data_IF_424996425844
#
_entry.id   IF_424996425844
#
_cell.length_a   1.000
_cell.length_b   1.000
_cell.length_c   1.000
_cell.angle_alpha   90.00
_cell.angle_beta   90.00
_cell.angle_gamma   90.00
#
_symmetry.space_group_name_H-M   'P 1'
#
loop_
_entity.id
_entity.type
_entity.pdbx_description
1 polymer ?
#
# COMPACT_ATOMS: atom_id res chain seq x y z
N UNK A 1 29.15 -2.23 11.25
CA UNK A 1 27.73 -3.07 10.83
C UNK A 1 28.09 -3.58 9.84
N UNK A 2 28.07 -4.69 9.61
CA UNK A 2 27.41 -5.56 8.08
C UNK A 2 25.68 -4.36 8.03
N UNK A 3 25.35 -4.40 6.57
CA UNK A 3 24.20 -4.18 6.15
C UNK A 3 23.27 -5.08 6.89
N UNK A 4 23.36 -6.27 6.60
CA UNK A 4 22.57 -7.14 6.85
C UNK A 4 22.60 -7.04 8.26
N UNK A 5 23.47 -7.14 9.07
CA UNK A 5 23.02 -6.47 10.58
C UNK A 5 22.45 -6.09 11.10
N UNK A 6 21.94 -4.71 10.37
CA UNK A 6 21.28 -3.55 10.30
C UNK A 6 20.32 -3.93 10.71
N UNK A 7 19.37 -4.17 9.13
CA UNK A 7 18.10 -4.85 8.65
C UNK A 7 17.95 -5.92 10.08
N UNK A 8 18.50 -6.97 9.81
CA UNK A 8 17.79 -8.08 11.42
C UNK A 8 17.56 -6.77 12.61
N UNK A 9 18.35 -5.66 13.22
CA UNK A 9 18.07 -4.96 14.13
C UNK A 9 16.47 -4.96 14.51
N UNK A 10 16.24 -4.91 15.82
CA UNK A 10 14.92 -4.94 16.60
C UNK A 10 14.57 -3.08 16.11
N UNK A 11 15.63 -2.21 16.19
CA UNK A 11 15.11 -0.98 15.87
C UNK A 11 14.86 -0.47 14.26
N UNK A 12 15.55 -1.37 13.58
CA UNK A 12 14.95 -1.06 12.28
C UNK A 12 13.35 -1.90 11.85
N UNK A 13 13.59 -2.99 12.38
CA UNK A 13 12.42 -3.89 11.85
C UNK A 13 10.68 -2.61 12.73
N UNK A 14 11.22 -1.74 13.62
CA UNK A 14 10.25 -1.45 14.23
C UNK A 14 9.78 -0.39 13.19
N UNK A 15 11.28 0.77 13.21
CA UNK A 15 10.47 1.53 12.05
C UNK A 15 10.20 1.25 10.93
N UNK A 16 10.24 -0.23 10.26
CA UNK A 16 9.71 -1.03 9.01
C UNK A 16 8.30 -1.21 9.05
N UNK A 17 8.18 -1.42 10.60
CA UNK A 17 6.44 -1.92 10.89
C UNK A 17 5.69 -0.57 11.13
N UNK A 18 6.42 0.78 11.78
CA UNK A 18 5.41 1.99 11.52
C UNK A 18 5.38 2.55 10.29
N UNK A 19 6.67 2.75 9.33
CA UNK A 19 6.26 2.62 7.78
C UNK A 19 5.18 2.01 7.13
N UNK A 20 5.55 0.63 7.27
CA UNK A 20 4.02 0.08 6.92
C UNK A 20 2.62 0.22 7.04
N UNK A 21 2.68 0.72 8.31
CA UNK A 21 1.27 0.23 8.90
C UNK A 21 0.78 2.30 8.51
N UNK A 22 1.37 3.61 8.24
CA UNK A 22 1.16 4.83 7.95
C UNK A 22 0.97 4.44 6.65
N UNK A 23 1.70 3.28 5.43
CA UNK A 23 1.43 3.33 4.27
C UNK A 23 0.34 2.34 4.02
N UNK A 24 -0.26 1.58 4.43
CA UNK A 24 -1.42 1.25 4.09
C UNK A 24 -2.27 1.78 4.69
N UNK A 25 -2.93 2.89 6.04
CA UNK A 25 -3.70 3.64 5.96
C UNK A 25 -3.56 4.25 4.30
N UNK A 26 -2.89 4.99 4.15
CA UNK A 26 -2.71 6.32 3.39
C UNK A 26 -3.19 5.43 1.75
N UNK A 27 -2.88 4.27 1.52
CA UNK A 27 -2.83 3.41 0.10
C UNK A 27 -4.78 3.55 0.14
N UNK A 28 -5.19 2.78 1.59
CA UNK A 28 -6.65 2.77 1.95
C UNK A 28 -7.57 3.99 1.30
N UNK A 29 -6.88 5.06 1.86
CA UNK A 29 -7.70 6.13 2.37
C UNK A 29 -7.73 6.95 0.64
N UNK A 30 -6.66 6.40 -0.14
CA UNK A 30 -6.11 6.90 -1.68
C UNK A 30 -7.28 5.98 -2.03
N UNK A 31 -7.36 4.73 -2.46
CA UNK A 31 -8.47 3.84 -2.91
C UNK A 31 -9.86 4.33 -2.58
N UNK A 32 -10.20 4.67 -1.33
CA UNK A 32 -11.27 5.28 -0.87
C UNK A 32 -11.98 6.63 -1.59
N UNK A 33 -11.04 7.41 -1.73
CA UNK A 33 -10.82 8.83 -2.75
C UNK A 33 -11.29 8.15 -4.28
N UNK A 34 -10.38 7.08 -4.61
CA UNK A 34 -10.43 6.90 -6.00
C UNK A 34 -12.00 6.19 -6.24
N UNK A 35 -12.47 5.79 -5.05
CA UNK A 35 -13.83 4.87 -5.38
C UNK A 35 -14.87 5.96 -5.24
N UNK A 36 -15.04 7.41 -5.07
CA UNK A 36 -15.86 8.12 -4.94
C UNK A 36 -15.17 9.18 -5.66
N UNK A 37 -14.46 8.93 -6.48
CA UNK A 37 -14.30 9.91 -7.54
C UNK A 37 -13.61 11.57 -7.01
N UNK A 38 -13.34 11.51 -5.99
CA UNK A 38 -12.68 12.82 -5.38
C UNK A 38 -10.97 12.65 -5.72
N UNK A 39 -11.08 13.98 -5.93
CA UNK A 39 -9.22 14.70 -6.47
C UNK A 39 -8.67 14.81 -5.21
N UNK A 40 -7.29 14.80 -5.06
CA UNK A 40 -6.77 15.50 -4.16
C UNK A 40 -7.20 16.97 -3.90
N UNK A 41 -7.44 17.45 -4.67
CA UNK A 41 -7.88 19.38 -4.51
C UNK A 41 -9.03 19.29 -4.01
N UNK A 42 -10.12 18.76 -4.10
CA UNK A 42 -11.56 18.75 -3.78
C UNK A 42 -11.45 18.28 -2.07
N UNK A 43 -10.92 17.01 -1.77
CA UNK A 43 -10.24 16.95 -0.36
C UNK A 43 -9.55 17.89 -0.04
N UNK A 44 -8.35 18.73 0.14
CA UNK A 44 -8.03 20.15 0.06
C UNK A 44 -8.90 20.81 0.34
N UNK A 45 -9.42 21.55 -0.17
CA UNK A 45 -10.57 22.53 -0.37
C UNK A 45 -11.52 21.89 1.15
N UNK A 46 -12.13 20.58 1.00
CA UNK A 46 -13.13 20.22 2.11
C UNK A 46 -12.89 20.24 3.67
N UNK A 47 -11.13 20.17 3.67
CA UNK A 47 -10.11 20.20 4.64
C UNK A 47 -10.20 20.93 5.02
N UNK A 48 -9.85 22.14 4.44
CA UNK A 48 -9.33 23.47 4.66
C UNK A 48 -7.64 23.78 4.49
N UNK A 49 -6.81 22.41 3.65
CA UNK A 49 -5.57 22.11 3.59
C UNK A 49 -5.54 22.35 2.61
N UNK A 50 -4.18 22.53 2.11
CA UNK A 50 -3.11 22.65 0.78
C UNK A 50 -3.27 21.70 -0.24
N UNK A 51 -3.40 21.61 -1.38
CA UNK A 51 -3.19 20.49 -1.93
C UNK A 51 -1.52 19.20 -2.01
N UNK A 52 -0.59 20.22 -1.39
CA UNK A 52 0.49 19.47 -1.16
C UNK A 52 0.83 18.89 0.03
N UNK A 53 0.02 19.32 0.92
CA UNK A 53 -0.56 18.75 2.18
C UNK A 53 -0.83 17.15 2.59
N UNK A 54 -2.04 17.49 0.96
CA UNK A 54 -2.90 16.10 0.95
C UNK A 54 -1.57 15.17 -0.16
N UNK A 55 -1.02 15.40 -0.86
CA UNK A 55 -0.28 14.73 -1.36
C UNK A 55 0.99 14.04 -0.76
N UNK A 56 1.22 15.10 0.24
CA UNK A 56 2.35 14.99 1.44
C UNK A 56 1.56 13.53 2.19
N UNK A 57 0.51 13.56 2.45
CA UNK A 57 -0.11 12.51 3.13
C UNK A 57 -0.49 11.66 2.50
N UNK A 58 -1.15 11.61 1.72
CA UNK A 58 -1.34 10.05 0.71
C UNK A 58 -0.05 9.20 -0.10
N UNK A 59 1.21 10.23 -0.02
CA UNK A 59 2.69 9.50 -0.30
C UNK A 59 3.39 8.64 1.13
N UNK A 60 2.90 8.61 1.63
CA UNK A 60 3.39 7.99 2.95
C UNK A 60 4.49 8.70 3.84
N UNK A 61 4.26 10.40 3.47
CA UNK A 61 5.02 11.63 4.61
C UNK A 61 5.26 10.90 5.42
N UNK A 62 6.28 11.52 6.35
CA UNK A 62 6.92 11.10 7.73
C UNK A 62 5.61 10.99 8.43
N UNK A 63 5.34 10.54 9.30
CA UNK A 63 4.72 10.87 10.66
C UNK A 63 3.08 11.31 10.50
N UNK A 64 2.30 11.11 9.66
CA UNK A 64 1.24 11.18 9.34
C UNK A 64 0.32 10.04 10.66
N UNK A 65 -0.23 11.14 11.69
CA UNK A 65 -0.97 10.90 12.82
C UNK A 65 -2.50 10.01 12.40
N UNK A 66 -2.98 9.23 13.42
CA UNK A 66 -4.18 9.08 13.11
C UNK A 66 -5.09 9.78 13.12
N UNK A 67 -5.18 10.57 14.22
CA UNK A 67 -6.10 11.74 13.60
C UNK A 67 -6.65 12.50 12.53
N UNK A 68 -5.23 12.54 11.87
CA UNK A 68 -5.05 13.05 10.31
C UNK A 68 -5.84 11.88 9.40
N UNK A 69 -5.58 11.23 9.82
CA UNK A 69 -6.39 9.72 9.00
C UNK A 69 -7.51 9.75 8.81
N UNK A 70 -8.27 10.16 10.36
CA UNK A 70 -9.71 10.09 11.01
C UNK A 70 -10.26 11.30 10.28
N UNK A 71 -9.89 12.19 10.13
CA UNK A 71 -10.52 13.95 9.94
C UNK A 71 -10.44 13.56 8.21
N UNK A 72 -9.76 12.97 7.38
CA UNK A 72 -9.82 12.48 6.26
C UNK A 72 -10.75 11.63 5.64
N UNK A 73 -10.71 10.06 6.44
CA UNK A 73 -12.25 9.56 6.47
C UNK A 73 -13.21 10.07 6.48
N UNK A 74 -13.72 11.05 7.57
CA UNK A 74 -14.33 11.45 7.91
C UNK A 74 -14.92 12.23 6.55
N UNK A 75 -13.93 13.26 5.98
CA UNK A 75 -14.47 13.92 4.64
C UNK A 75 -14.81 13.16 3.59
N UNK A 76 -15.00 11.86 3.98
CA UNK A 76 -15.17 10.98 3.15
C UNK A 76 -16.55 9.81 3.03
N UNK A 77 -16.88 10.41 4.43
CA UNK A 77 -17.96 9.80 4.88
C UNK A 77 -17.71 8.37 5.29
N UNK A 78 -16.90 8.25 5.87
CA UNK A 78 -15.75 6.99 6.46
C UNK A 78 -15.77 7.12 7.92
N UNK A 79 -15.43 5.92 8.34
CA UNK A 79 -14.71 5.70 9.89
C UNK A 79 -13.22 5.05 9.61
N UNK A 80 -12.64 4.63 10.34
CA UNK A 80 -11.18 3.90 10.99
C UNK A 80 -11.56 3.20 11.98
N UNK A 81 -11.73 1.85 11.41
CA UNK A 81 -11.24 1.00 12.39
C UNK A 81 -9.93 0.47 13.00
N UNK A 82 -9.45 0.22 13.51
CA UNK A 82 -8.25 -0.76 13.99
C UNK A 82 -7.94 -1.90 15.19
N UNK A 83 -7.19 -2.52 14.41
CA UNK A 83 -7.58 -3.83 14.92
C UNK A 83 -6.50 -4.31 15.34
N UNK A 84 -6.01 -5.22 16.54
CA UNK A 84 -4.96 -5.34 16.61
C UNK A 84 -5.19 -7.33 16.20
N UNK A 85 -3.38 -7.38 15.60
CA UNK A 85 -3.58 -8.95 15.41
C UNK A 85 -2.12 -9.23 16.22
N UNK A 86 -2.16 -11.06 15.98
CA UNK A 86 -1.34 -11.63 16.37
C UNK A 86 -0.06 -11.31 15.14
N UNK A 87 0.81 -10.81 15.92
CA UNK A 87 2.11 -11.01 14.77
C UNK A 87 2.37 -12.39 13.65
N UNK A 88 2.31 -13.18 13.78
CA UNK A 88 2.36 -14.31 13.35
C UNK A 88 1.58 -14.53 12.48
N UNK A 89 0.13 -14.16 12.32
CA UNK A 89 -0.47 -13.91 10.95
C UNK A 89 -0.46 -12.69 10.51
N UNK A 90 0.48 -11.73 10.20
CA UNK A 90 0.55 -10.68 9.27
C UNK A 90 1.74 -11.57 8.18
N UNK A 91 2.16 -12.54 8.21
CA UNK A 91 2.76 -13.11 7.31
C UNK A 91 1.80 -14.15 5.68
N UNK A 92 0.91 -13.94 6.23
CA UNK A 92 -1.04 -14.34 5.19
C UNK A 92 -0.98 -13.10 3.92
N UNK A 93 -0.31 -11.85 4.44
CA UNK A 93 -1.37 -10.70 3.43
C UNK A 93 -0.08 -10.04 2.65
N UNK A 94 1.04 -10.00 2.59
CA UNK A 94 1.62 -9.53 1.96
C UNK A 94 2.24 -10.61 0.57
N UNK A 95 1.24 -12.01 0.66
CA UNK A 95 1.27 -12.72 0.12
C UNK A 95 -0.15 -12.86 -1.40
N UNK A 96 -0.39 -11.06 -1.02
CA UNK A 96 -1.29 -11.58 -2.25
C UNK A 96 -0.84 -11.29 -3.34
N UNK A 97 -0.75 -12.26 -3.80
CA UNK A 97 -0.48 -12.71 -5.20
C UNK A 97 -0.40 -11.57 -6.32
N UNK A 98 0.80 -11.45 -7.18
CA UNK A 98 0.61 -11.27 -8.39
C UNK A 98 0.75 -11.94 -9.04
N UNK A 99 -1.09 -12.43 -9.21
CA UNK A 99 -1.42 -13.30 -10.15
C UNK A 99 -2.93 -12.36 -10.48
N UNK A 100 -3.05 -11.93 -11.36
CA UNK A 100 -3.73 -11.61 -12.71
C UNK A 100 -4.26 -13.12 -12.74
N UNK A 101 -5.56 -13.63 -12.00
CA UNK A 101 -6.29 -14.47 -12.48
C UNK A 101 -7.60 -14.02 -12.51
N UNK A 102 -8.23 -14.24 -13.64
CA UNK A 102 -9.83 -14.07 -13.89
C UNK A 102 -10.23 -14.63 -13.24
N UNK A 103 -11.85 -14.45 -12.65
CA UNK A 103 -12.59 -15.47 -12.35
C UNK A 103 -12.82 -17.23 -12.78
N UNK A 104 -12.22 -17.23 -14.54
CA UNK A 104 -11.96 -18.21 -15.27
C UNK A 104 -10.84 -19.10 -15.04
N UNK A 105 -9.79 -18.93 -13.71
CA UNK A 105 -8.69 -19.50 -14.21
C UNK A 105 -7.99 -19.06 -15.13
N UNK A 106 -7.90 -17.77 -16.16
CA UNK A 106 -7.04 -17.59 -17.20
C UNK A 106 -5.72 -16.38 -16.61
N UNK A 107 -4.87 -16.50 -16.86
CA UNK A 107 -3.48 -15.45 -16.40
C UNK A 107 -3.92 -14.77 -17.33
N UNK A 108 -4.11 -13.51 -16.96
CA UNK A 108 -4.03 -11.98 -17.81
C UNK A 108 -2.91 -11.69 -17.56
N UNK A 109 -2.24 -10.87 -19.14
CA UNK A 109 -1.13 -10.80 -18.94
C UNK A 109 -0.93 -9.00 -18.92
N UNK A 110 0.03 -8.80 -17.91
CA UNK A 110 -0.34 -7.35 -17.59
C UNK A 110 0.28 -6.69 -18.80
N UNK A 111 -0.33 -5.36 -19.08
CA UNK A 111 0.40 -4.27 -19.90
C UNK A 111 0.78 -3.26 -19.11
N UNK A 112 2.21 -3.48 -19.08
CA UNK A 112 2.38 -2.00 -17.96
C UNK A 112 1.78 -0.33 -18.75
N UNK A 113 2.37 0.58 -18.29
CA UNK A 113 1.24 1.75 -18.92
C UNK A 113 2.34 2.35 -19.80
N UNK A 114 3.88 1.63 -19.91
CA UNK A 114 4.56 1.97 -21.56
C UNK A 114 4.17 1.16 -22.64
N UNK A 115 3.35 0.27 -22.58
CA UNK A 115 2.83 -0.74 -24.16
C UNK A 115 3.93 -2.01 -24.42
N UNK A 116 4.36 -1.90 -23.32
CA UNK A 116 5.21 -3.44 -23.08
C UNK A 116 4.58 -4.26 -22.22
N UNK A 117 4.37 -5.36 -23.22
CA UNK A 117 3.88 -6.55 -22.82
C UNK A 117 4.74 -7.44 -22.25
N UNK A 118 4.58 -7.62 -21.15
CA UNK A 118 5.44 -8.71 -20.17
C UNK A 118 5.02 -10.14 -20.16
N UNK A 119 5.22 -11.56 -20.69
CA UNK A 119 5.07 -12.66 -20.98
C UNK A 119 5.82 -13.38 -19.19
N UNK A 120 5.34 -13.20 -18.65
CA UNK A 120 6.35 -13.45 -16.49
C UNK A 120 6.34 -15.23 -17.01
N UNK A 121 5.71 -16.13 -17.57
CA UNK A 121 5.52 -17.22 -17.83
C UNK A 121 7.05 -17.85 -18.44
N UNK A 122 7.87 -17.01 -18.95
CA UNK A 122 9.24 -17.41 -19.70
C UNK A 122 10.26 -17.10 -18.89
N UNK A 123 10.39 -16.27 -17.59
CA UNK A 123 11.06 -16.37 -16.77
C UNK A 123 11.22 -17.06 -15.64
N UNK A 124 10.84 -18.07 -15.67
CA UNK A 124 10.94 -19.07 -14.24
C UNK A 124 10.92 -20.46 -14.96
N UNK A 125 11.83 -20.20 -15.86
CA UNK A 125 12.30 -21.33 -16.64
C UNK A 125 13.48 -22.17 -16.62
N UNK A 126 13.29 -23.50 -15.49
CA UNK A 126 14.10 -24.26 -15.43
C UNK A 126 15.90 -24.14 -15.00
N UNK A 127 15.83 -24.62 -13.68
CA UNK A 127 17.10 -25.42 -13.08
C UNK A 127 16.74 -25.34 -11.31
N UNK A 128 17.02 -26.93 -10.54
CA UNK A 128 17.34 -27.93 -11.21
C UNK A 128 16.58 -29.02 -9.95
N UNK A 129 16.28 -29.83 -11.32
CA UNK A 129 15.81 -31.25 -10.11
C UNK A 129 16.54 -32.27 -10.88
N UNK A 130 17.71 -33.01 -10.67
CA UNK A 130 18.62 -33.71 -10.98
C UNK A 130 19.54 -34.19 -9.90
#
# INVERSE_FOLDING_TARGET
>A
MAWADRVKSAAFQLEVKKHRVTLDVAERLAEAMKARGMKASQLAEKLGKSRAWISKFLHGGRNTSFFTAVEIADALGLDIEVRLVERASLNLVSAVEIRNIAPSGEVIPFTARNGLKYDFTASIGKSQAA
#
